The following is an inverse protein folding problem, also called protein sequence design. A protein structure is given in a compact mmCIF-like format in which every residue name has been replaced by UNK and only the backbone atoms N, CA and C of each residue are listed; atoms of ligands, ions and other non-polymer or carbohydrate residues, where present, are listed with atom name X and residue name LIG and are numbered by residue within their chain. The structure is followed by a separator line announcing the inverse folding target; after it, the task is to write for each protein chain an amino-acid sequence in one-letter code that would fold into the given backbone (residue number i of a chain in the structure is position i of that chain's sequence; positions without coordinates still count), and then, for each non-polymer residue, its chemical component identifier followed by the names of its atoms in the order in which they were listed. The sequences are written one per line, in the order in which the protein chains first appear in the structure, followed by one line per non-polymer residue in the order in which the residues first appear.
data_IF_854087251520
#
_entry.id   IF_854087251520
#
_cell.length_a   1.000
_cell.length_b   1.000
_cell.length_c   1.000
_cell.angle_alpha   90.00
_cell.angle_beta   90.00
_cell.angle_gamma   90.00
#
_symmetry.space_group_name_H-M   'P 1'
#
loop_
_entity.id
_entity.type
_entity.pdbx_description
1 polymer ?
#
# COMPACT_ATOMS: atom_id res chain seq x y z
N UNK A 1 2.15 21.73 -20.63
CA UNK A 1 2.73 20.66 -20.40
C UNK A 1 2.12 19.64 -19.55
N UNK A 2 1.73 18.20 -19.68
CA UNK A 2 1.11 18.02 -18.38
C UNK A 2 1.90 17.26 -17.70
N UNK A 3 3.45 16.98 -17.64
CA UNK A 3 4.29 16.84 -16.66
C UNK A 3 4.49 17.54 -15.93
N UNK A 4 4.76 19.36 -16.10
CA UNK A 4 4.95 20.52 -15.37
C UNK A 4 3.94 21.09 -14.60
N UNK A 5 2.75 20.87 -14.94
CA UNK A 5 1.25 20.67 -13.91
C UNK A 5 1.54 19.64 -13.11
N UNK A 6 2.36 18.20 -12.93
CA UNK A 6 2.18 17.15 -12.05
C UNK A 6 2.90 17.58 -11.62
N UNK A 7 4.30 18.24 -11.84
CA UNK A 7 5.22 18.68 -10.68
C UNK A 7 4.89 19.51 -9.59
N UNK A 8 4.29 20.71 -10.52
CA UNK A 8 3.51 22.06 -9.48
C UNK A 8 2.69 21.09 -8.06
N UNK A 9 1.57 20.12 -8.66
CA UNK A 9 0.43 19.76 -8.39
C UNK A 9 1.23 19.15 -7.00
N UNK A 10 2.43 18.31 -7.19
CA UNK A 10 2.99 17.32 -6.72
C UNK A 10 3.89 18.18 -5.39
N UNK A 11 4.57 19.34 -6.08
CA UNK A 11 5.10 20.47 -4.97
C UNK A 11 4.56 20.78 -4.12
N UNK A 12 3.17 21.40 -4.52
CA UNK A 12 2.22 22.20 -3.77
C UNK A 12 1.85 21.32 -2.78
N UNK A 13 1.26 20.14 -2.70
CA UNK A 13 0.86 19.51 -1.53
C UNK A 13 1.63 18.22 -1.09
N UNK A 14 2.65 17.73 -1.74
CA UNK A 14 3.75 16.74 -1.28
C UNK A 14 4.87 17.33 -0.56
N UNK A 15 5.61 18.67 -1.14
CA UNK A 15 6.82 19.43 -0.46
C UNK A 15 6.37 20.54 0.50
N UNK A 16 4.87 20.93 0.58
CA UNK A 16 4.04 22.03 1.53
C UNK A 16 4.11 20.96 3.00
N UNK A 17 4.28 19.82 2.74
CA UNK A 17 3.88 18.97 4.07
C UNK A 17 2.05 19.13 4.28
N UNK A 18 1.89 19.23 3.12
CA UNK A 18 -0.08 18.86 3.18
C UNK A 18 -0.65 16.80 2.83
N UNK A 19 0.17 16.66 2.26
CA UNK A 19 0.29 14.69 2.58
C UNK A 19 1.96 14.11 2.24
N UNK A 20 1.79 13.19 3.32
CA UNK A 20 2.56 12.04 4.08
C UNK A 20 1.74 11.10 2.68
N UNK A 21 3.00 9.91 2.10
CA UNK A 21 2.80 8.78 1.22
C UNK A 21 1.87 7.69 2.60
N UNK A 22 0.71 6.67 2.28
CA UNK A 22 0.73 5.88 3.29
C UNK A 22 2.10 4.46 2.91
N UNK A 23 2.77 4.30 4.00
CA UNK A 23 3.67 4.23 4.47
C UNK A 23 4.09 3.25 5.88
N UNK A 24 4.72 1.76 5.90
CA UNK A 24 4.99 1.44 7.08
C UNK A 24 5.73 1.52 8.26
N UNK A 25 5.52 2.41 8.94
CA UNK A 25 6.22 2.50 10.53
C UNK A 25 6.54 1.58 11.33
N UNK A 26 5.63 0.45 11.91
CA UNK A 26 6.11 -0.43 12.31
C UNK A 26 6.08 -1.84 12.16
N UNK A 27 6.81 -2.62 12.11
CA UNK A 27 6.20 -4.65 12.00
C UNK A 27 6.91 -5.37 13.30
N UNK A 28 5.70 -5.75 14.49
CA UNK A 28 5.77 -5.97 15.53
C UNK A 28 5.61 -7.90 15.52
N UNK A 29 6.92 -8.49 15.70
CA UNK A 29 7.02 -10.07 15.27
C UNK A 29 6.05 -10.52 16.61
N UNK A 30 5.55 -11.32 17.14
CA UNK A 30 4.85 -12.26 18.12
C UNK A 30 4.76 -13.57 17.66
N UNK A 31 5.61 -14.55 17.71
CA UNK A 31 5.93 -16.22 17.36
C UNK A 31 5.70 -16.26 16.09
N UNK A 32 4.56 -16.52 15.64
CA UNK A 32 4.41 -16.24 13.99
C UNK A 32 3.27 -15.06 13.57
N UNK A 33 2.95 -14.55 14.31
CA UNK A 33 2.29 -13.28 13.58
C UNK A 33 3.31 -12.17 13.47
N UNK A 34 2.77 -11.22 12.63
CA UNK A 34 3.77 -10.13 12.37
C UNK A 34 2.41 -9.04 12.23
N UNK A 35 2.64 -7.88 13.06
CA UNK A 35 1.36 -6.95 12.55
C UNK A 35 2.13 -5.47 12.58
N UNK A 36 1.44 -5.18 11.12
CA UNK A 36 2.39 -3.81 11.14
C UNK A 36 1.27 -2.70 10.84
N UNK A 37 1.95 -1.55 11.42
CA UNK A 37 1.35 -0.43 11.67
C UNK A 37 1.35 0.52 9.99
N UNK A 38 0.56 1.38 9.63
CA UNK A 38 0.88 2.16 8.46
C UNK A 38 0.84 3.50 9.22
N UNK A 39 1.09 4.48 8.54
CA UNK A 39 0.81 5.92 8.43
C UNK A 39 0.44 6.24 7.31
N UNK A 40 0.27 8.20 7.69
CA UNK A 40 -0.36 8.68 6.04
C UNK A 40 -1.29 9.65 5.77
N UNK A 41 -1.19 10.68 5.40
CA UNK A 41 -2.06 11.74 5.64
C UNK A 41 -3.76 11.04 4.95
N UNK A 42 -3.65 10.47 4.25
CA UNK A 42 -5.16 9.92 3.89
C UNK A 42 -5.90 9.39 5.33
N UNK A 43 -4.80 8.27 5.85
CA UNK A 43 -5.61 7.47 7.36
C UNK A 43 -5.43 8.49 8.20
N UNK A 44 -4.33 9.61 8.53
CA UNK A 44 -4.44 10.35 9.49
C UNK A 44 -5.14 11.63 9.45
N UNK A 45 -4.85 12.14 9.15
CA UNK A 45 -5.96 13.24 8.80
C UNK A 45 -7.37 13.08 8.34
N UNK A 46 -7.58 12.18 7.18
CA UNK A 46 -8.65 12.38 6.51
C UNK A 46 -9.61 10.84 7.15
N UNK A 47 -9.30 9.87 8.04
CA UNK A 47 -9.93 9.41 8.60
C UNK A 47 -10.08 8.08 7.73
N UNK A 48 -9.39 7.72 6.51
CA UNK A 48 -9.49 6.76 5.13
C UNK A 48 -8.86 5.61 6.33
N UNK A 49 -9.09 4.38 5.73
CA UNK A 49 -8.43 3.28 6.10
C UNK A 49 -7.70 2.50 5.05
N UNK A 50 -7.01 1.20 5.17
CA UNK A 50 -6.49 0.58 4.49
C UNK A 50 -7.89 -0.66 4.23
N UNK A 51 -7.10 -0.62 2.83
CA UNK A 51 -8.29 -1.60 2.04
C UNK A 51 -7.88 -2.89 0.86
N UNK A 52 -8.09 -3.82 0.65
CA UNK A 52 -7.22 -4.57 -0.53
C UNK A 52 -8.63 -3.98 -1.45
N UNK A 53 -7.11 -4.04 -2.64
CA UNK A 53 -7.93 -3.51 -4.39
C UNK A 53 -8.17 -4.94 -4.77
N UNK A 54 -9.27 -5.60 -5.03
CA UNK A 54 -9.69 -6.30 -6.00
C UNK A 54 -9.95 -6.35 -7.12
N UNK A 55 -10.38 -5.14 -7.66
CA UNK A 55 -11.42 -4.73 -8.50
C UNK A 55 -10.76 -4.13 -10.08
N UNK A 56 -9.59 -3.23 -9.42
CA UNK A 56 -8.38 -2.62 -10.08
C UNK A 56 -7.17 -3.11 -10.78
N UNK A 57 -6.87 -3.80 -9.52
CA UNK A 57 -5.62 -4.51 -9.81
C UNK A 57 -5.86 -6.21 -10.14
N UNK A 58 -4.68 -6.78 -10.80
CA UNK A 58 -4.81 -8.19 -10.53
C UNK A 58 -4.64 -8.68 -9.01
N UNK A 59 -5.00 -9.63 -8.90
CA UNK A 59 -4.92 -10.17 -7.83
C UNK A 59 -3.37 -10.89 -7.69
N UNK A 60 -2.76 -10.55 -6.07
CA UNK A 60 -1.20 -10.77 -6.55
C UNK A 60 -1.54 -11.91 -5.04
N UNK A 61 -0.34 -12.48 -5.17
CA UNK A 61 -0.17 -13.82 -3.84
C UNK A 61 0.18 -12.74 -2.48
N UNK A 62 -0.78 -13.46 -1.50
CA UNK A 62 -0.18 -12.82 -0.40
C UNK A 62 -0.64 -10.89 -0.23
N UNK A 63 -1.62 -10.60 -0.99
CA UNK A 63 -1.48 -9.36 -1.51
C UNK A 63 -0.12 -8.35 -2.15
N UNK A 64 0.92 -9.34 -2.37
CA UNK A 64 2.04 -8.14 -2.56
C UNK A 64 3.05 -8.68 -1.66
N UNK A 65 2.58 -9.54 -0.64
CA UNK A 65 3.39 -9.56 0.64
C UNK A 65 4.27 -10.32 0.73
N UNK A 66 5.52 -10.55 1.08
CA UNK A 66 6.53 -11.85 1.39
C UNK A 66 7.48 -11.48 2.65
N UNK A 67 7.74 -13.13 3.17
CA UNK A 67 8.54 -13.18 4.06
C UNK A 67 10.04 -13.96 3.86
N UNK A 68 10.87 -13.94 3.34
CA UNK A 68 11.93 -14.73 3.11
C UNK A 68 11.97 -15.75 4.51
N UNK A 69 12.27 -16.73 4.08
CA UNK A 69 12.51 -17.83 5.26
C UNK A 69 10.97 -18.22 6.07
N UNK A 70 10.06 -17.48 5.86
CA UNK A 70 8.79 -18.62 6.29
C UNK A 70 7.93 -18.34 5.10
N UNK A 71 6.83 -19.06 5.51
CA UNK A 71 5.89 -19.05 4.47
C UNK A 71 4.35 -18.22 5.02
N UNK A 72 3.80 -16.85 3.97
CA UNK A 72 2.39 -16.47 4.41
C UNK A 72 1.36 -17.67 4.45
N UNK A 73 0.56 -17.56 5.40
CA UNK A 73 -0.36 -18.03 5.54
C UNK A 73 -2.11 -17.72 5.07
N UNK A 74 -1.58 -16.38 5.76
CA UNK A 74 -2.96 -15.12 5.75
C UNK A 74 -2.19 -13.74 6.04
N UNK A 75 -3.42 -13.30 5.21
CA UNK A 75 -3.23 -11.76 5.20
C UNK A 75 -4.49 -11.04 5.87
N UNK A 76 -4.35 -10.43 6.42
CA UNK A 76 -5.95 -9.28 7.23
C UNK A 76 -5.69 -7.76 7.39
N UNK A 77 -6.61 -7.27 7.34
CA UNK A 77 -6.88 -5.94 8.24
C UNK A 77 -7.72 -6.19 9.78
N UNK A 78 -7.06 -5.55 10.41
CA UNK A 78 -7.36 -5.89 11.83
C UNK A 78 -7.50 -4.64 11.90
N UNK A 79 -7.37 -3.78 11.84
CA UNK A 79 -7.67 -1.97 12.04
C UNK A 79 -7.65 -1.09 10.65
N UNK A 80 -7.95 -0.07 10.95
CA UNK A 80 -7.89 0.72 9.89
C UNK A 80 -6.93 0.91 9.39
N UNK A 81 -5.24 0.74 9.99
CA UNK A 81 -4.05 1.17 9.69
C UNK A 81 -3.19 -0.29 9.52
N UNK A 82 -3.32 -0.71 10.33
CA UNK A 82 -3.10 -2.44 10.63
C UNK A 82 -3.30 -3.65 9.97
N UNK A 83 -2.09 -4.18 9.58
CA UNK A 83 -2.15 -4.99 8.43
C UNK A 83 -1.54 -6.21 9.59
N UNK A 84 -2.30 -7.69 9.98
CA UNK A 84 -1.63 -8.86 10.01
C UNK A 84 -0.91 -9.87 9.41
N UNK A 85 -0.32 -10.14 9.52
CA UNK A 85 0.41 -11.72 8.45
C UNK A 85 0.68 -12.47 9.92
N UNK A 86 -0.14 -13.92 9.04
CA UNK A 86 0.57 -15.08 9.78
C UNK A 86 1.01 -16.12 9.16
N UNK A 87 2.43 -16.15 9.40
CA UNK A 87 3.51 -16.96 9.27
C UNK A 87 2.91 -18.76 9.64
N UNK A 88 3.61 -19.68 8.71
CA UNK A 88 3.38 -20.92 8.66
C UNK A 88 4.64 -21.47 10.28
N UNK A 89 5.34 -20.84 11.00
CA UNK A 89 6.14 -20.65 12.01
C UNK A 89 6.36 -19.50 12.34
N UNK A 90 6.93 -19.43 13.54
CA UNK A 90 8.40 -18.55 13.84
C UNK A 90 9.36 -18.70 13.12
N UNK A 91 9.79 -17.20 12.51
CA UNK A 91 10.85 -17.42 11.83
C UNK A 91 12.12 -17.43 12.58
N UNK A 92 13.10 -17.54 11.88
CA UNK A 92 14.46 -17.72 12.76
C UNK A 92 14.77 -16.14 12.94
N UNK A 93 15.39 -15.62 13.81
CA UNK A 93 16.37 -14.48 14.40
C UNK A 93 16.94 -14.49 13.48
N UNK A 94 17.97 -14.48 12.30
CA UNK A 94 18.82 -14.56 11.13
C UNK A 94 17.95 -14.09 9.96
N UNK A 95 16.39 -14.25 10.08
CA UNK A 95 15.94 -14.32 8.63
C UNK A 95 14.64 -13.73 9.00
N UNK A 96 14.63 -12.23 9.22
CA UNK A 96 13.41 -11.10 9.26
C UNK A 96 13.00 -10.27 8.37
N UNK A 97 12.97 -10.61 7.24
CA UNK A 97 13.13 -9.23 6.16
C UNK A 97 11.36 -9.33 6.02
N UNK A 98 10.50 -8.62 6.02
CA UNK A 98 9.58 -8.07 5.49
C UNK A 98 9.89 -7.60 4.27
N UNK A 99 8.77 -7.92 3.06
CA UNK A 99 8.99 -7.27 1.93
C UNK A 99 7.20 -6.65 1.67
N UNK A 100 7.25 -6.23 1.28
CA UNK A 100 5.99 -5.53 0.27
C UNK A 100 6.26 -5.40 -1.35
N UNK A 101 5.13 -5.75 -2.22
CA UNK A 101 5.49 -5.07 -3.28
C UNK A 101 6.74 -4.72 -4.27
N UNK A 102 7.89 -5.52 -3.76
CA UNK A 102 8.98 -5.80 -4.52
C UNK A 102 9.70 -7.25 -4.89
N UNK A 103 9.17 -8.57 -4.60
CA UNK A 103 9.28 -9.45 -5.17
C UNK A 103 9.02 -9.13 -6.90
N UNK A 104 9.88 -9.17 -7.84
CA UNK A 104 9.74 -9.67 -9.33
C UNK A 104 9.80 -10.92 -9.38
N UNK A 105 8.38 -11.43 -9.54
CA UNK A 105 8.45 -12.73 -10.14
C UNK A 105 8.28 -12.76 -11.37
N UNK A 106 9.36 -13.16 -12.21
CA UNK A 106 9.87 -13.58 -13.42
C UNK A 106 8.73 -13.78 -14.91
N UNK A 107 9.00 -12.92 -15.77
CA UNK A 107 9.05 -12.79 -17.32
C UNK A 107 7.41 -12.38 -17.36
N UNK A 108 7.03 -11.05 -16.67
CA UNK A 108 5.53 -10.71 -17.32
C UNK A 108 5.91 -9.30 -17.75
N UNK A 109 5.66 -9.35 -19.05
CA UNK A 109 5.80 -7.88 -20.09
C UNK A 109 4.78 -6.62 -20.04
N UNK A 110 3.50 -6.59 -18.60
CA UNK A 110 2.74 -5.86 -18.85
C UNK A 110 2.80 -4.80 -16.96
N UNK A 111 2.50 -3.74 -17.34
CA UNK A 111 3.25 -2.60 -16.38
C UNK A 111 2.18 -2.94 -14.99
N UNK A 112 1.06 -3.73 -14.86
CA UNK A 112 -0.28 -3.48 -13.81
C UNK A 112 0.16 -4.84 -13.09
N UNK A 113 1.09 -5.99 -13.23
CA UNK A 113 0.96 -6.94 -12.51
C UNK A 113 2.56 -6.85 -10.62
N UNK A 114 3.04 -5.74 -11.05
CA UNK A 114 3.78 -5.67 -10.08
C UNK A 114 3.60 -4.88 -8.83
N UNK A 115 2.10 -4.73 -8.62
CA UNK A 115 1.57 -3.74 -7.50
C UNK A 115 0.93 -4.63 -6.08
N UNK A 116 1.41 -4.75 -5.14
CA UNK A 116 0.47 -5.33 -3.76
C UNK A 116 -1.03 -4.50 -4.14
N UNK A 117 -1.63 -5.77 -3.56
CA UNK A 117 -3.12 -4.98 -3.67
C UNK A 117 -3.87 -4.40 -2.59
N UNK A 118 -2.36 -3.85 -1.35
CA UNK A 118 -2.81 -3.15 -0.78
C UNK A 118 -3.37 -1.31 -1.03
N UNK A 119 -4.23 -0.75 -0.38
CA UNK A 119 -5.05 0.67 -0.99
C UNK A 119 -5.31 1.32 0.29
N UNK A 120 -5.77 2.60 -0.14
CA UNK A 120 -6.07 3.65 1.11
C UNK A 120 -8.08 3.88 0.31
N UNK A 121 -8.96 3.44 1.10
CA UNK A 121 -10.13 3.53 0.67
C UNK A 121 -10.60 4.54 1.99
N UNK A 122 -11.46 5.57 0.81
CA UNK A 122 -11.95 6.98 1.75
C UNK A 122 -12.97 7.68 1.19
N UNK A 123 -13.69 8.18 1.78
CA UNK A 123 -15.11 8.62 1.04
C UNK A 123 -15.11 10.13 0.33
N UNK A 124 -13.83 10.69 0.67
CA UNK A 124 -13.35 11.63 -0.07
C UNK A 124 -13.03 11.31 -1.24
N UNK A 125 -13.66 12.73 -2.11
CA UNK A 125 -12.98 12.97 -3.86
C UNK A 125 -11.54 12.62 -4.32
N UNK A 126 -11.23 12.29 -4.65
CA UNK A 126 -9.44 12.66 -5.08
C UNK A 126 -9.32 13.79 -5.26
N UNK A 127 -8.55 14.21 -5.28
CA UNK A 127 -7.85 15.79 -5.73
C UNK A 127 -7.65 15.85 -7.19
N UNK A 128 -7.53 14.99 -7.75
CA UNK A 128 -7.15 14.47 -9.24
C UNK A 128 -8.71 14.69 -10.41
N UNK A 129 -9.62 14.99 -9.11
CA UNK A 129 -11.19 15.11 -9.88
C UNK A 129 -11.02 16.60 -10.33
N UNK A 130 -10.51 17.84 -9.88
CA UNK A 130 -10.14 18.89 -9.79
C UNK A 130 -9.89 19.58 -11.34
N UNK A 131 -9.09 18.96 -12.16
CA UNK A 131 -8.75 19.21 -13.71
C UNK A 131 -9.84 18.33 -14.41
N UNK A 132 -10.78 17.41 -14.14
CA UNK A 132 -11.76 17.11 -14.93
C UNK A 132 -11.55 14.91 -14.92
N UNK A 133 -10.80 14.65 -14.46
CA UNK A 133 -9.98 13.60 -14.85
C UNK A 133 -11.11 12.66 -14.01
N UNK A 134 -12.01 12.17 -14.08
CA UNK A 134 -12.99 10.95 -13.17
C UNK A 134 -12.72 10.23 -12.85
N UNK A 135 -12.21 10.42 -11.43
CA UNK A 135 -12.01 9.22 -10.53
C UNK A 135 -13.25 9.03 -9.44
N UNK A 136 -13.67 7.74 -9.27
CA UNK A 136 -14.58 7.44 -8.40
C UNK A 136 -14.44 7.96 -6.89
N UNK A 137 -15.54 8.78 -6.36
CA UNK A 137 -15.32 9.30 -4.98
C UNK A 137 -15.02 9.20 -4.01
N UNK A 138 -14.78 7.64 -3.97
CA UNK A 138 -14.51 6.75 -2.67
C UNK A 138 -13.08 6.15 -2.38
N UNK A 139 -12.20 6.43 -3.75
CA UNK A 139 -11.13 5.53 -3.94
C UNK A 139 -9.37 6.50 -3.83
N UNK A 140 -8.31 6.69 -3.70
CA UNK A 140 -7.35 7.32 -3.78
C UNK A 140 -6.93 5.81 -4.16
N UNK A 141 -6.21 5.78 -5.62
CA UNK A 141 -4.97 4.71 -5.82
C UNK A 141 -3.90 4.77 -5.57
N UNK A 142 -3.19 4.20 -4.97
CA UNK A 142 -1.30 4.34 -4.69
C UNK A 142 -0.64 4.73 -6.13
N UNK A 143 -1.00 5.33 -6.64
CA UNK A 143 0.28 5.40 -7.83
C UNK A 143 1.47 5.75 -7.56
N UNK A 144 2.66 5.38 -7.01
CA UNK A 144 3.58 6.03 -7.58
C UNK A 144 4.67 4.88 -8.34
N UNK A 145 5.43 5.50 -9.06
CA UNK A 145 6.60 4.68 -9.74
C UNK A 145 7.57 4.57 -9.01
N UNK A 146 8.57 3.93 -8.62
CA UNK A 146 10.08 3.80 -8.13
C UNK A 146 11.08 4.80 -8.74
#
# INVERSE_FOLDING_TARGET
MLGETYADVYSSIVDKGAWNPVQPVSAVLSGNVVDINFEGTPLDAFGAKLSIDSDWVPNTLNHGFSFPGATITAVEITGAKTVRLKLSAAPEASNRTLRYAIDAFDDVTYWPTRRGNLMVETDRRSWWNSPGSEYPAQRSPLRYSF
#
